data_IF_892743722702
#
_entry.id   IF_892743722702
#
_cell.length_a   1.000
_cell.length_b   1.000
_cell.length_c   1.000
_cell.angle_alpha   90.00
_cell.angle_beta   90.00
_cell.angle_gamma   90.00
#
_symmetry.space_group_name_H-M   'P 1'
#
loop_
_entity.id
_entity.type
_entity.pdbx_description
1 polymer ?
#
# COMPACT_ATOMS: atom_id res chain seq x y z
N UNK A 1 0.43 -6.59 -27.56
CA UNK A 1 -0.11 -5.38 -27.33
C UNK A 1 0.81 -5.03 -25.95
N UNK A 2 0.91 -5.99 -24.81
CA UNK A 2 1.31 -5.76 -23.59
C UNK A 2 3.02 -4.83 -23.71
N UNK A 3 3.37 -5.60 -25.00
CA UNK A 3 4.98 -5.06 -25.18
C UNK A 3 5.47 -4.01 -25.23
N UNK A 4 3.92 -3.46 -26.39
CA UNK A 4 4.39 -2.05 -27.15
C UNK A 4 4.03 -1.17 -25.92
N UNK A 5 3.24 -1.09 -25.26
CA UNK A 5 2.81 -0.20 -24.18
C UNK A 5 3.59 -0.20 -22.80
N UNK A 6 4.58 -1.27 -22.75
CA UNK A 6 5.47 -0.83 -21.87
C UNK A 6 6.92 -0.36 -22.93
N UNK A 7 7.32 -0.50 -23.85
CA UNK A 7 8.02 -0.20 -24.73
C UNK A 7 8.10 1.92 -24.50
N UNK A 8 6.27 2.16 -24.89
CA UNK A 8 6.28 3.32 -24.83
C UNK A 8 6.63 4.29 -23.41
N UNK A 9 6.46 4.10 -22.47
CA UNK A 9 6.59 4.51 -21.19
C UNK A 9 7.47 3.90 -19.97
N UNK A 10 8.75 4.08 -20.38
CA UNK A 10 9.71 3.08 -19.69
C UNK A 10 9.55 3.81 -18.16
N UNK A 11 8.82 4.68 -17.55
CA UNK A 11 9.05 5.31 -16.15
C UNK A 11 7.47 4.38 -15.22
N UNK A 12 6.62 4.16 -16.20
CA UNK A 12 5.43 3.26 -15.61
C UNK A 12 5.66 2.22 -15.58
N UNK A 13 6.15 1.54 -16.77
CA UNK A 13 7.01 0.11 -16.55
C UNK A 13 7.92 -0.06 -15.32
N UNK A 14 9.08 0.54 -15.23
CA UNK A 14 9.85 0.71 -13.94
C UNK A 14 9.01 1.12 -12.44
N UNK A 15 8.17 1.80 -12.37
CA UNK A 15 7.37 1.40 -11.05
C UNK A 15 6.43 0.38 -11.01
N UNK A 16 5.79 -0.14 -12.12
CA UNK A 16 5.49 -1.68 -11.86
C UNK A 16 6.36 -2.87 -11.71
N UNK A 17 7.47 -3.09 -12.34
CA UNK A 17 8.73 -3.63 -12.02
C UNK A 17 9.40 -3.96 -10.84
N UNK A 18 9.30 -2.20 -10.40
CA UNK A 18 9.61 -2.28 -8.80
C UNK A 18 8.58 -2.54 -7.81
N UNK A 19 7.17 -2.68 -8.31
CA UNK A 19 6.21 -3.16 -7.28
C UNK A 19 6.44 -4.98 -7.55
N UNK A 20 6.72 -5.50 -8.42
CA UNK A 20 6.49 -7.02 -8.37
C UNK A 20 7.95 -6.94 -8.11
N UNK A 21 9.07 -6.53 -7.83
CA UNK A 21 10.24 -7.15 -7.31
C UNK A 21 9.84 -6.82 -6.22
N UNK A 22 9.40 -5.53 -5.50
CA UNK A 22 9.45 -5.86 -3.85
C UNK A 22 8.66 -6.56 -2.88
N UNK A 23 7.06 -7.13 -3.75
CA UNK A 23 6.60 -8.27 -3.51
C UNK A 23 7.38 -9.37 -3.69
N UNK A 24 8.11 -9.84 -4.12
CA UNK A 24 8.78 -10.97 -4.10
C UNK A 24 9.40 -10.84 -3.12
N UNK A 25 10.56 -9.82 -2.80
CA UNK A 25 11.34 -9.51 -1.62
C UNK A 25 10.97 -9.85 -1.16
N UNK A 26 9.71 -9.34 -0.46
CA UNK A 26 8.70 -9.58 1.07
C UNK A 26 8.23 -11.24 0.93
N UNK A 27 7.86 -12.00 0.05
CA UNK A 27 7.86 -13.64 0.01
C UNK A 27 8.77 -14.24 0.21
N UNK A 28 10.28 -13.91 -0.34
CA UNK A 28 11.38 -14.35 0.14
C UNK A 28 11.67 -14.37 1.55
N UNK A 29 11.83 -12.88 2.25
CA UNK A 29 11.78 -13.02 3.86
C UNK A 29 10.95 -13.71 4.20
N UNK A 30 9.50 -13.27 3.87
CA UNK A 30 8.03 -14.40 4.52
C UNK A 30 9.29 -15.94 4.66
N UNK A 31 9.42 -16.58 3.42
CA UNK A 31 9.98 -17.93 3.50
C UNK A 31 11.32 -18.14 4.92
N UNK A 32 12.12 -17.20 3.96
CA UNK A 32 13.04 -17.29 5.48
C UNK A 32 12.81 -17.06 6.85
N UNK A 33 12.27 -16.16 7.25
CA UNK A 33 11.40 -15.63 8.48
C UNK A 33 10.94 -16.94 9.04
N UNK A 34 9.59 -17.40 8.09
CA UNK A 34 8.69 -18.28 8.98
C UNK A 34 8.39 -19.80 8.19
N UNK A 35 9.57 -20.06 7.04
CA UNK A 35 9.30 -20.99 6.57
C UNK A 35 9.40 -22.70 7.34
N UNK A 36 9.75 -22.70 8.74
CA UNK A 36 9.90 -23.98 9.49
C UNK A 36 8.34 -23.87 10.69
N UNK A 37 7.59 -22.87 10.53
CA UNK A 37 6.28 -23.06 10.82
C UNK A 37 4.77 -22.75 10.24
N UNK A 38 4.36 -23.25 9.89
CA UNK A 38 3.43 -23.37 8.63
C UNK A 38 2.03 -22.37 9.29
N UNK A 39 1.96 -22.45 10.85
CA UNK A 39 1.05 -21.29 11.10
C UNK A 39 1.83 -19.87 11.13
N UNK A 40 2.72 -19.72 10.84
CA UNK A 40 3.25 -18.61 11.00
C UNK A 40 3.07 -17.82 8.75
N UNK A 41 3.10 -18.81 8.54
CA UNK A 41 3.11 -18.87 7.11
C UNK A 41 1.49 -18.14 6.45
N UNK A 42 0.62 -19.65 7.12
CA UNK A 42 -0.74 -19.29 6.86
C UNK A 42 -1.22 -17.51 7.71
N UNK A 43 -0.65 -17.39 8.36
CA UNK A 43 -1.24 -15.38 8.73
C UNK A 43 -0.34 -14.92 8.29
N UNK A 44 0.52 -15.20 7.34
CA UNK A 44 1.05 -14.58 6.32
C UNK A 44 0.68 -14.26 5.41
N UNK A 45 -0.37 -15.40 4.52
CA UNK A 45 -1.05 -15.17 3.47
C UNK A 45 -2.19 -15.01 3.83
N UNK A 46 -3.04 -14.91 4.77
CA UNK A 46 -4.25 -14.07 5.73
C UNK A 46 -3.81 -12.55 5.24
N UNK A 47 -2.76 -12.34 5.87
CA UNK A 47 -2.75 -11.04 6.03
C UNK A 47 -2.53 -10.40 4.65
N UNK A 48 -1.29 -10.86 3.44
CA UNK A 48 -1.39 -10.62 2.44
C UNK A 48 -2.94 -10.39 1.59
N UNK A 49 -4.10 -11.69 1.68
CA UNK A 49 -4.89 -11.51 1.48
C UNK A 49 -6.14 -10.42 1.75
N UNK A 50 -6.15 -10.31 3.25
CA UNK A 50 -6.45 -8.66 3.63
C UNK A 50 -6.07 -7.81 2.86
N UNK A 51 -4.71 -7.59 3.22
CA UNK A 51 -4.09 -6.37 2.17
C UNK A 51 -4.55 -6.25 0.95
N UNK A 52 -4.75 -7.74 0.07
CA UNK A 52 -5.28 -7.35 -1.29
C UNK A 52 -6.70 -6.96 -1.02
N UNK A 53 -7.81 -7.38 -0.58
CA UNK A 53 -8.88 -7.11 -0.21
C UNK A 53 -9.09 -5.59 -0.14
N UNK A 54 -8.30 -5.33 0.63
CA UNK A 54 -8.51 -3.80 0.78
C UNK A 54 -8.08 -2.65 0.16
N UNK A 55 -7.10 -3.09 -0.98
CA UNK A 55 -6.61 -2.54 -2.32
C UNK A 55 -7.22 -2.81 -3.21
N UNK A 56 -8.50 -3.92 -2.76
CA UNK A 56 -9.87 -3.77 -4.01
C UNK A 56 -10.87 -3.52 -3.86
N UNK A 57 -11.04 -2.37 -2.55
CA UNK A 57 -12.31 -1.41 -1.97
C UNK A 57 -12.37 -0.82 -3.13
N UNK A 58 -14.21 -0.62 -3.10
CA UNK A 58 -14.53 0.27 -4.61
C UNK A 58 -14.47 1.57 -4.47
N UNK A 59 -14.27 2.33 -2.83
CA UNK A 59 -13.71 3.38 -3.14
C UNK A 59 -12.66 3.90 -3.85
N UNK A 60 -11.66 3.35 -3.92
CA UNK A 60 -10.39 3.03 -4.30
C UNK A 60 -10.47 2.69 -5.40
N UNK A 61 -10.77 2.18 -6.35
CA UNK A 61 -10.96 2.45 -7.46
C UNK A 61 -11.72 3.27 -8.09
N UNK A 62 -13.04 3.61 -7.43
CA UNK A 62 -13.82 4.77 -7.50
C UNK A 62 -12.79 6.09 -7.69
N UNK A 63 -12.10 6.45 -6.60
CA UNK A 63 -11.44 7.51 -6.65
C UNK A 63 -10.06 7.43 -7.45
N UNK A 64 -9.67 6.52 -7.57
CA UNK A 64 -8.10 6.74 -9.11
C UNK A 64 -9.19 6.68 -10.54
N UNK A 65 -10.21 5.69 -10.62
CA UNK A 65 -10.70 6.24 -12.27
C UNK A 65 -11.57 7.34 -12.06
N UNK A 66 -12.45 8.19 -11.40
CA UNK A 66 -12.25 9.52 -11.54
C UNK A 66 -11.63 10.60 -11.21
N UNK A 67 -10.20 10.52 -11.04
CA UNK A 67 -8.68 11.40 -10.94
C UNK A 67 -8.01 11.30 -12.63
N UNK A 68 -8.16 9.64 -12.63
CA UNK A 68 -7.55 9.37 -14.00
C UNK A 68 -8.19 9.90 -15.06
N UNK A 69 -10.00 10.06 -15.13
CA UNK A 69 -10.62 10.39 -16.24
C UNK A 69 -10.78 11.98 -16.07
N UNK A 70 -10.10 12.86 -14.88
CA UNK A 70 -10.26 14.10 -14.99
C UNK A 70 -8.92 14.45 -15.69
N UNK A 71 -8.05 13.82 -15.31
CA UNK A 71 -6.57 14.37 -15.64
C UNK A 71 -6.19 13.70 -17.20
N UNK A 72 -7.61 13.27 -17.96
CA UNK A 72 -7.48 12.86 -19.22
C UNK A 72 -8.57 13.68 -19.93
N UNK A 73 -9.19 14.29 -19.04
CA UNK A 73 -10.09 15.20 -19.72
C UNK A 73 -8.90 16.84 -19.98
N UNK A 74 -8.19 16.68 -19.23
CA UNK A 74 -7.12 18.12 -19.21
C UNK A 74 -6.39 17.23 -20.26
N UNK A 75 -5.92 16.72 -21.19
CA UNK A 75 -4.81 15.92 -21.88
C UNK A 75 -4.03 15.59 -21.16
N UNK A 76 -3.50 15.18 -19.85
CA UNK A 76 -2.78 15.13 -19.24
C UNK A 76 -2.61 13.32 -19.19
N UNK A 77 -1.38 12.67 -19.48
CA UNK A 77 -1.13 11.66 -19.25
C UNK A 77 -1.02 11.49 -17.59
N UNK A 78 -2.09 10.40 -17.14
CA UNK A 78 -2.24 9.60 -15.73
C UNK A 78 -0.96 8.42 -15.50
N UNK A 79 0.23 8.95 -15.59
CA UNK A 79 1.20 7.61 -15.08
C UNK A 79 1.72 7.27 -13.73
N UNK A 80 1.64 8.36 -12.87
CA UNK A 80 1.49 7.95 -11.22
C UNK A 80 0.56 8.30 -10.21
N UNK A 81 -0.91 8.42 -11.01
CA UNK A 81 -1.93 8.78 -9.96
C UNK A 81 -1.96 7.68 -9.04
N UNK A 82 -2.17 6.37 -9.41
CA UNK A 82 -2.63 5.19 -8.24
C UNK A 82 -1.44 5.27 -7.46
N UNK A 83 0.07 5.40 -7.44
CA UNK A 83 1.05 5.14 -6.38
C UNK A 83 1.38 6.58 -5.53
N UNK A 84 1.10 7.84 -6.34
CA UNK A 84 0.36 8.99 -5.42
C UNK A 84 -0.98 8.80 -3.89
N UNK A 85 -1.42 8.21 -5.10
CA UNK A 85 -2.55 8.06 -4.05
C UNK A 85 -2.60 6.60 -3.04
N UNK A 86 -1.81 5.65 -3.45
CA UNK A 86 -1.12 4.89 -2.25
C UNK A 86 -0.78 5.83 -1.57
N UNK A 87 0.60 6.42 -1.55
CA UNK A 87 1.37 7.11 -1.10
C UNK A 87 0.86 8.20 -0.01
N UNK A 88 -0.35 8.71 -0.09
CA UNK A 88 -0.99 9.72 0.08
C UNK A 88 -1.91 8.99 1.21
N UNK A 89 -2.75 7.95 0.86
CA UNK A 89 -3.13 7.19 1.80
C UNK A 89 -2.91 6.89 3.60
N UNK A 90 -1.42 6.19 2.95
CA UNK A 90 -0.80 5.34 3.81
C UNK A 90 -0.40 6.81 4.56
N UNK A 91 0.12 7.88 4.34
CA UNK A 91 0.25 8.79 5.01
C UNK A 91 -0.23 9.30 6.04
N UNK A 92 -1.55 9.48 5.84
CA UNK A 92 -2.80 9.98 6.61
C UNK A 92 -3.26 8.90 7.75
N UNK A 93 -2.82 7.81 7.22
CA UNK A 93 -3.43 6.66 8.35
C UNK A 93 -2.19 6.47 9.09
N UNK A 94 -1.15 6.16 8.80
CA UNK A 94 0.49 6.43 9.21
C UNK A 94 0.47 7.35 10.83
N UNK A 95 -0.37 8.96 10.48
CA UNK A 95 -0.14 9.97 10.74
C UNK A 95 -1.48 10.26 12.12
N UNK A 96 -2.60 9.38 11.52
CA UNK A 96 -3.49 8.83 12.86
C UNK A 96 -3.07 7.88 13.42
N UNK A 97 -2.85 7.21 13.03
CA UNK A 97 -1.98 6.12 13.62
C UNK A 97 -1.44 6.83 15.22
N UNK A 98 -0.19 7.04 14.31
CA UNK A 98 1.00 7.81 15.22
C UNK A 98 0.46 8.89 16.45
N UNK A 99 -0.56 9.77 15.78
CA UNK A 99 -1.49 10.50 16.68
C UNK A 99 -2.46 9.66 17.71
N UNK A 100 -2.82 8.75 17.48
CA UNK A 100 -3.73 7.74 18.41
C UNK A 100 -2.51 6.87 19.61
N UNK A 101 -1.50 6.57 18.92
CA UNK A 101 -0.74 6.06 19.79
C UNK A 101 0.11 7.05 20.92
N UNK A 102 0.32 8.74 20.46
CA UNK A 102 0.56 9.76 21.22
C UNK A 102 -0.69 9.64 21.99
N UNK A 103 -1.54 9.95 22.05
CA UNK A 103 -2.54 10.58 23.04
C UNK A 103 -2.74 9.24 23.88
N UNK A 104 -2.78 7.60 23.95
CA UNK A 104 -2.68 6.59 24.78
C UNK A 104 -1.86 6.91 25.58
N UNK A 105 -0.26 7.10 24.91
CA UNK A 105 0.87 6.81 25.80
C UNK A 105 1.07 8.28 26.66
N UNK A 106 -0.22 9.46 26.34
CA UNK A 106 -0.31 10.45 27.31
C UNK A 106 -1.30 9.96 28.55
N UNK A 107 -2.10 9.50 28.33
CA UNK A 107 -3.22 8.81 29.03
C UNK A 107 -2.54 7.60 30.35
N UNK A 108 -1.56 7.19 29.66
CA UNK A 108 -1.23 6.09 30.84
C UNK A 108 -0.24 6.99 31.62
N UNK A 109 0.50 7.48 30.85
CA UNK A 109 1.19 8.38 32.21
C UNK A 109 0.51 9.34 33.22
N UNK A 110 -0.71 9.99 32.64
CA UNK A 110 -1.32 10.60 33.82
C UNK A 110 -1.72 9.32 34.98
N UNK A 111 -2.50 8.25 34.48
CA UNK A 111 -2.46 7.39 35.44
C UNK A 111 -1.74 6.96 36.06
N UNK A 112 -0.47 6.68 36.26
CA UNK A 112 0.99 6.48 36.46
C UNK A 112 0.98 7.06 37.83
N UNK A 113 0.95 8.75 37.62
CA UNK A 113 1.09 10.23 38.21
C UNK A 113 -0.49 9.99 39.26
N UNK A 114 -1.11 9.39 38.91
CA UNK A 114 -2.44 9.73 39.81
C UNK A 114 -2.90 8.24 40.67
N UNK A 115 -1.88 7.15 40.78
CA UNK A 115 -1.69 6.56 41.73
C UNK A 115 -0.57 6.18 42.47
#
# INVERSE_FOLDING_TARGET
>A
MIMTVLRQQPRAAGLVLGLIAANLLAWCWALQAFGDSGALMAASLLAWGYGLRHAVDADHIAAIDNVTRKMMQQGRRPFAVGAWFSLGHSSIVVLASAGDCRDRHRLQHADELAA
#
